data_IF_777178446746
#
_entry.id   IF_777178446746
#
_cell.length_a   1.000
_cell.length_b   1.000
_cell.length_c   1.000
_cell.angle_alpha   90.00
_cell.angle_beta   90.00
_cell.angle_gamma   90.00
#
_symmetry.space_group_name_H-M   'P 1'
#
loop_
_entity.id
_entity.type
_entity.pdbx_description
1 polymer ?
#
# COMPACT_ATOMS: atom_id res chain seq x y z
N UNK A 1 6.87 -9.77 22.25
CA UNK A 1 7.03 -8.78 21.39
C UNK A 1 6.03 -8.00 21.98
N UNK A 2 6.30 -6.24 22.19
CA UNK A 2 5.25 -5.33 22.53
C UNK A 2 5.16 -4.91 21.14
N UNK A 3 3.65 -5.13 20.77
CA UNK A 3 2.72 -4.80 19.83
C UNK A 3 1.82 -3.48 19.43
N UNK A 4 1.87 -2.95 20.53
CA UNK A 4 1.44 -1.29 20.74
C UNK A 4 2.71 -0.99 20.67
N UNK A 5 3.39 -0.75 19.20
CA UNK A 5 4.21 0.06 19.28
C UNK A 5 3.73 1.67 18.12
N UNK A 6 4.11 2.28 18.67
CA UNK A 6 4.01 3.34 17.53
C UNK A 6 4.98 3.48 16.48
N UNK A 7 4.23 3.54 15.22
CA UNK A 7 5.44 4.01 13.89
C UNK A 7 6.05 5.24 14.39
N UNK A 8 7.62 5.20 13.50
CA UNK A 8 8.46 6.31 13.58
C UNK A 8 7.66 7.48 12.41
N UNK A 9 7.34 6.75 11.48
CA UNK A 9 6.39 7.74 10.59
C UNK A 9 4.45 7.02 10.26
N UNK A 10 4.17 8.12 10.90
CA UNK A 10 2.49 7.62 10.56
C UNK A 10 2.34 6.89 8.89
N UNK A 11 1.26 5.99 8.88
CA UNK A 11 0.24 6.09 7.51
C UNK A 11 -0.19 7.03 7.12
N UNK A 12 -0.45 7.75 5.75
CA UNK A 12 -1.50 7.80 5.60
C UNK A 12 -2.62 7.29 4.19
N UNK A 13 -3.34 7.28 4.47
CA UNK A 13 -4.40 6.47 3.88
C UNK A 13 -5.09 7.56 2.91
N UNK A 14 -5.79 6.96 1.46
CA UNK A 14 -5.99 7.70 0.50
C UNK A 14 -7.19 8.65 1.46
N UNK A 15 -7.49 9.61 1.98
CA UNK A 15 -8.74 10.03 2.39
C UNK A 15 -7.74 11.12 3.79
N UNK A 16 -6.52 10.55 4.07
CA UNK A 16 -5.93 11.68 5.02
C UNK A 16 -6.25 11.26 6.44
N UNK A 17 -7.16 9.80 6.65
CA UNK A 17 -7.00 9.30 7.75
C UNK A 17 -4.90 8.45 8.01
N UNK A 18 -4.50 9.39 9.21
CA UNK A 18 -3.39 9.00 9.72
C UNK A 18 -3.41 7.71 10.57
N UNK A 19 -2.56 6.33 10.26
CA UNK A 19 -2.59 5.03 10.97
C UNK A 19 -1.44 5.38 11.74
N UNK A 20 -1.04 5.21 13.47
CA UNK A 20 0.06 4.92 13.94
C UNK A 20 0.39 3.88 14.50
N UNK A 21 -0.57 3.08 14.74
CA UNK A 21 -0.04 1.33 15.42
C UNK A 21 -0.57 0.67 14.11
N UNK A 22 0.11 -1.08 14.16
CA UNK A 22 -0.45 -1.78 13.59
C UNK A 22 -2.02 -2.18 13.83
N UNK A 23 -2.22 -1.69 15.18
CA UNK A 23 -4.04 -1.70 15.57
C UNK A 23 -4.60 -1.05 14.79
N UNK A 24 -4.02 0.42 14.72
CA UNK A 24 -5.04 1.16 14.17
C UNK A 24 -5.15 0.50 12.34
N UNK A 25 -4.46 -0.07 11.70
CA UNK A 25 -4.68 -0.73 10.63
C UNK A 25 -5.00 -1.59 10.59
N UNK A 26 -5.29 -2.75 11.57
CA UNK A 26 -6.02 -4.08 11.86
C UNK A 26 -7.80 -3.47 11.46
N UNK A 27 -7.92 -2.82 12.47
CA UNK A 27 -9.21 -1.88 13.33
C UNK A 27 -9.52 -1.21 11.46
N UNK A 28 -8.67 -0.74 10.72
CA UNK A 28 -9.42 0.14 9.42
C UNK A 28 -9.29 -1.08 8.93
N UNK A 29 -8.58 -1.97 8.60
CA UNK A 29 -9.04 -2.99 7.23
C UNK A 29 -10.21 -3.73 7.53
N UNK A 30 -11.27 -3.63 8.47
CA UNK A 30 -12.20 -4.26 8.51
C UNK A 30 -13.48 -3.41 8.11
N UNK A 31 -13.22 -2.20 8.05
CA UNK A 31 -14.42 -1.08 7.08
C UNK A 31 -13.74 -0.60 6.08
N UNK A 32 -11.97 -0.97 5.85
CA UNK A 32 -11.75 0.29 4.83
C UNK A 32 -12.35 -0.60 3.13
N UNK A 33 -13.08 0.69 2.43
CA UNK A 33 -13.29 0.39 1.39
C UNK A 33 -12.63 -0.01 0.35
N UNK A 34 -12.91 -0.74 -0.18
CA UNK A 34 -12.11 -1.79 -1.51
C UNK A 34 -11.05 -0.55 -2.66
N UNK A 35 -11.24 0.11 -2.81
CA UNK A 35 -10.86 1.33 -3.73
C UNK A 35 -9.38 2.27 -3.11
N UNK A 36 -9.70 2.04 -1.60
CA UNK A 36 -8.80 2.42 -0.84
C UNK A 36 -7.85 1.54 -0.34
N UNK A 37 -8.02 0.48 -0.54
CA UNK A 37 -7.61 -0.64 -0.30
C UNK A 37 -6.40 -0.71 -1.43
N UNK A 38 -6.95 -0.90 -2.89
CA UNK A 38 -6.39 -1.29 -4.02
C UNK A 38 -5.66 -0.14 -3.99
N UNK A 39 -5.20 1.12 -3.68
CA UNK A 39 -4.46 2.12 -3.77
C UNK A 39 -3.33 2.05 -3.20
N UNK A 40 -3.27 1.14 -1.94
CA UNK A 40 -2.33 1.38 -0.70
C UNK A 40 -1.26 -0.57 -1.23
N UNK A 41 -2.76 -1.81 -1.98
CA UNK A 41 -1.76 -2.94 -2.38
C UNK A 41 -2.58 -3.25 -3.70
N UNK A 42 -1.46 -3.37 -4.70
CA UNK A 42 -1.99 -3.88 -5.72
C UNK A 42 -0.69 -4.74 -6.44
N UNK A 43 -0.98 -4.92 -7.95
CA UNK A 43 0.36 -6.06 -8.60
C UNK A 43 1.75 -5.69 -8.51
N UNK A 44 1.55 -4.23 -8.47
CA UNK A 44 3.34 -4.13 -7.81
C UNK A 44 3.76 -3.52 -7.01
N UNK A 45 2.62 -3.09 -5.60
CA UNK A 45 3.11 -2.67 -4.53
C UNK A 45 2.66 -3.12 -3.38
N UNK A 46 2.93 -3.28 -2.58
CA UNK A 46 2.01 -3.02 -1.11
C UNK A 46 3.15 -2.57 0.07
N UNK A 47 2.09 -1.16 -0.03
CA UNK A 47 2.68 0.16 1.10
C UNK A 47 2.48 -0.61 2.53
N UNK A 48 1.37 -1.07 2.73
CA UNK A 48 1.07 -1.92 4.50
C UNK A 48 2.41 -2.70 4.53
N UNK A 49 3.01 -3.25 3.94
CA UNK A 49 4.19 -4.73 4.45
C UNK A 49 5.40 -3.54 4.08
N UNK A 50 5.66 -2.64 3.35
CA UNK A 50 6.70 -1.47 3.15
C UNK A 50 6.53 -0.36 4.73
N UNK A 51 5.67 -0.17 4.96
CA UNK A 51 5.81 0.19 6.56
C UNK A 51 5.53 -0.11 7.92
N UNK A 52 5.20 -1.47 7.66
CA UNK A 52 5.32 -2.28 8.43
C UNK A 52 6.85 -2.87 9.03
N UNK A 53 7.63 -2.55 7.86
CA UNK A 53 8.77 -3.36 8.11
C UNK A 53 9.43 -1.86 7.85
N UNK A 54 9.74 -1.09 7.29
CA UNK A 54 10.66 0.39 8.00
C UNK A 54 9.72 1.22 9.03
N UNK A 55 8.66 1.37 9.44
CA UNK A 55 8.32 2.12 9.94
C UNK A 55 8.00 1.84 11.45
N UNK A 56 7.40 0.66 11.67
CA UNK A 56 6.90 -0.96 12.89
C UNK A 56 8.40 -1.45 13.04
N UNK A 57 9.27 -2.02 12.45
CA UNK A 57 10.35 -2.63 12.18
C UNK A 57 9.86 -3.82 12.16
N UNK A 58 8.64 -4.41 12.32
CA UNK A 58 8.08 -6.06 12.19
C UNK A 58 8.65 -6.88 11.08
N UNK A 59 9.15 -7.11 10.93
CA UNK A 59 9.98 -8.06 9.16
C UNK A 59 9.03 -8.94 9.27
N UNK A 60 9.08 -10.00 10.16
CA UNK A 60 8.34 -11.10 9.96
C UNK A 60 7.05 -10.77 9.45
N UNK A 61 6.32 -9.86 10.11
CA UNK A 61 4.71 -9.65 9.91
C UNK A 61 4.93 -8.84 8.17
N UNK A 62 5.58 -8.08 8.19
CA UNK A 62 5.82 -7.75 6.72
C UNK A 62 5.76 -8.29 5.23
N UNK A 63 6.76 -9.58 5.48
CA UNK A 63 6.63 -10.78 4.91
C UNK A 63 5.12 -11.03 4.58
N UNK A 64 4.62 -11.63 5.66
CA UNK A 64 3.18 -12.23 4.95
C UNK A 64 2.40 -11.22 4.60
N UNK A 65 2.28 -9.91 5.47
CA UNK A 65 1.55 -8.47 4.59
C UNK A 65 1.75 -8.68 3.16
N UNK A 66 2.76 -8.72 2.43
CA UNK A 66 3.51 -8.56 1.36
C UNK A 66 2.94 -9.99 0.07
N UNK A 67 2.40 -10.91 1.01
CA UNK A 67 1.73 -12.36 0.50
C UNK A 67 0.77 -12.25 0.18
N UNK A 68 -0.31 -10.74 1.12
CA UNK A 68 -1.45 -10.88 1.13
C UNK A 68 -1.93 -10.24 0.51
N UNK A 69 -3.17 -10.58 -0.40
CA UNK A 69 -3.80 -9.69 -1.63
C UNK A 69 -5.41 -9.54 -1.35
N UNK A 70 -6.12 -9.78 -0.63
CA UNK A 70 -7.01 -9.56 0.32
C UNK A 70 -7.11 -8.42 1.80
N UNK A 71 -7.91 -7.85 2.03
CA UNK A 71 -7.85 -7.02 3.23
C UNK A 71 -8.36 -8.25 4.56
N UNK A 72 -8.55 -8.90 4.45
CA UNK A 72 -9.33 -9.85 4.64
C UNK A 72 -7.64 -10.89 5.25
N UNK A 73 -6.81 -11.35 4.39
CA UNK A 73 -5.93 -11.86 4.34
C UNK A 73 -4.33 -11.06 5.35
N UNK A 74 -4.90 -9.41 5.24
CA UNK A 74 -3.75 -9.01 5.90
C UNK A 74 -4.74 -8.21 7.85
N UNK A 75 -6.10 -8.98 7.62
CA UNK A 75 -6.58 -8.43 8.98
C UNK A 75 -5.95 -10.01 9.71
N UNK A 76 -6.25 -10.71 8.90
CA UNK A 76 -5.86 -12.19 9.92
C UNK A 76 -4.26 -12.24 9.82
N UNK A 77 -3.38 -11.78 9.40
CA UNK A 77 -1.93 -11.80 9.66
C UNK A 77 -2.03 -10.80 10.70
N UNK A 78 -2.35 -9.84 10.59
CA UNK A 78 -2.30 -9.11 12.03
C UNK A 78 -3.56 -9.13 13.30
N UNK A 79 -4.40 -9.82 12.85
CA UNK A 79 -4.67 -10.55 14.36
C UNK A 79 -3.63 -11.52 15.11
N UNK A 80 -3.47 -12.23 14.00
CA UNK A 80 -2.38 -13.33 15.05
C UNK A 80 -0.88 -12.75 15.34
N UNK A 81 -0.73 -11.72 14.81
CA UNK A 81 0.46 -11.05 15.37
C UNK A 81 0.33 -10.33 16.18
N UNK A 82 -1.19 -9.45 16.47
CA UNK A 82 -1.49 -8.54 17.64
C UNK A 82 -2.16 -9.11 19.04
N UNK A 83 -2.90 -10.87 18.66
CA UNK A 83 -3.46 -11.59 19.43
C UNK A 83 -2.56 -13.10 19.49
N UNK A 84 -1.66 -12.77 19.71
CA UNK A 84 -0.80 -14.62 19.74
C UNK A 84 -1.69 -15.37 20.72
N UNK A 85 -2.55 -16.02 20.18
CA UNK A 85 -3.19 -17.47 20.63
C UNK A 85 -2.54 -18.44 21.26
N UNK A 86 -2.15 -18.34 22.84
CA UNK A 86 -1.34 -19.21 23.90
C UNK A 86 0.19 -19.64 22.79
N UNK A 87 1.24 -19.23 23.57
CA UNK A 87 2.72 -19.55 23.55
C UNK A 87 3.05 -21.40 24.01
N UNK A 88 1.42 -21.89 24.46
CA UNK A 88 1.50 -23.57 25.08
C UNK A 88 1.44 -24.37 23.78
N UNK A 89 1.60 -24.34 22.82
CA UNK A 89 1.37 -25.64 21.75
C UNK A 89 2.70 -25.01 20.47
N UNK A 90 3.92 -24.29 21.16
CA UNK A 90 4.61 -23.56 19.87
C UNK A 90 5.79 -25.06 20.18
N UNK A 91 5.94 -26.01 19.16
CA UNK A 91 7.14 -27.29 18.64
C UNK A 91 7.96 -25.93 19.19
N UNK A 92 8.80 -26.17 20.10
CA UNK A 92 10.43 -25.63 20.25
C UNK A 92 10.81 -25.97 18.58
N UNK A 93 11.05 -24.32 18.48
CA UNK A 93 11.82 -24.37 17.33
C UNK A 93 13.15 -25.22 17.43
N UNK A 94 13.15 -26.16 16.72
CA UNK A 94 14.35 -26.91 16.78
C UNK A 94 15.82 -25.80 16.33
N UNK A 95 16.57 -25.20 17.28
CA UNK A 95 17.47 -24.23 17.03
C UNK A 95 18.25 -25.33 15.66
N UNK A 96 18.65 -24.92 14.70
CA UNK A 96 19.25 -25.52 13.61
C UNK A 96 20.61 -25.80 14.63
N UNK A 97 21.55 -26.91 14.54
CA UNK A 97 22.68 -26.97 15.39
C UNK A 97 23.55 -26.33 14.54
N UNK A 98 24.00 -25.50 15.61
CA UNK A 98 25.87 -24.78 15.60
C UNK A 98 26.20 -25.65 14.02
N UNK A 99 26.06 -25.05 12.42
CA UNK A 99 26.93 -25.33 11.64
C UNK A 99 27.96 -25.57 12.49
N UNK A 100 28.81 -26.91 12.30
CA UNK A 100 30.41 -26.80 12.86
C UNK A 100 30.83 -25.94 12.02
N UNK A 101 31.16 -24.54 12.78
CA UNK A 101 32.36 -23.72 12.54
C UNK A 101 33.65 -25.06 11.10
N UNK A 102 33.31 -24.43 10.45
CA UNK A 102 34.42 -25.18 9.22
C UNK A 102 35.29 -24.02 9.55
N UNK A 103 36.35 -24.22 9.83
CA UNK A 103 37.69 -23.79 9.81
C UNK A 103 38.43 -24.10 8.48
N UNK A 104 38.40 -23.01 7.83
CA UNK A 104 39.14 -23.47 6.38
C UNK A 104 39.83 -21.96 6.73
N UNK A 105 41.12 -22.79 6.95
CA UNK A 105 42.62 -21.96 6.89
C UNK A 105 42.64 -21.33 6.13
N UNK A 106 43.38 -20.32 5.98
CA UNK A 106 44.21 -19.76 5.03
C UNK A 106 44.79 -20.60 3.82
N UNK A 107 45.02 -20.58 2.69
CA UNK A 107 46.01 -20.84 1.85
C UNK A 107 46.03 -19.74 0.48
N UNK A 108 46.63 -19.00 0.62
CA UNK A 108 47.27 -18.25 -0.01
C UNK A 108 47.35 -18.40 -1.88
N UNK A 109 46.86 -17.64 -2.21
CA UNK A 109 47.74 -17.40 -3.57
C UNK A 109 47.62 -18.05 -5.52
N UNK A 110 47.80 -16.87 -6.62
CA UNK A 110 46.79 -16.97 -7.16
C UNK A 110 47.33 -17.75 -8.95
N UNK A 111 45.62 -17.79 -9.66
CA UNK A 111 46.52 -18.22 -11.22
C UNK A 111 45.25 -18.37 -11.85
N UNK A 112 45.45 -17.09 -12.68
CA UNK A 112 45.03 -17.01 -14.20
C UNK A 112 44.28 -18.01 -14.68
N UNK A 113 43.04 -18.11 -14.96
CA UNK A 113 42.71 -18.56 -16.72
C UNK A 113 41.49 -17.94 -17.45
N UNK A 114 42.30 -17.15 -18.31
CA UNK A 114 40.97 -16.73 -19.19
C UNK A 114 40.79 -17.63 -20.25
N UNK A 115 39.81 -17.82 -21.08
CA UNK A 115 39.21 -18.17 -22.20
C UNK A 115 37.96 -18.23 -22.34
N UNK A 116 38.11 -17.41 -24.14
CA UNK A 116 36.14 -17.48 -24.52
C UNK A 116 35.67 -18.67 -25.17
N UNK A 117 34.67 -18.85 -25.62
CA UNK A 117 34.22 -19.43 -26.58
C UNK A 117 32.67 -19.06 -26.34
N UNK A 118 31.74 -18.66 -27.60
CA UNK A 118 30.51 -18.61 -28.18
C UNK A 118 30.21 -19.92 -28.48
N UNK A 119 28.47 -19.52 -28.12
CA UNK A 119 27.48 -19.76 -29.38
C UNK A 119 26.06 -20.49 -29.01
N UNK A 120 25.40 -18.55 -29.24
CA UNK A 120 24.20 -19.24 -30.07
C UNK A 120 23.20 -20.63 -29.80
N UNK A 121 21.94 -20.49 -29.17
CA UNK A 121 20.94 -21.47 -30.12
C UNK A 121 19.96 -20.42 -29.65
N UNK A 122 18.81 -20.09 -30.78
CA UNK A 122 17.77 -19.20 -31.20
C UNK A 122 16.47 -21.00 -30.68
N UNK A 123 15.73 -20.13 -30.21
CA UNK A 123 14.19 -21.50 -30.43
C UNK A 123 12.98 -20.76 -30.93
N UNK A 124 13.05 -19.99 -31.75
CA UNK A 124 11.74 -20.06 -32.93
C UNK A 124 10.78 -20.98 -32.79
N UNK A 125 9.50 -21.02 -32.61
CA UNK A 125 8.43 -21.52 -33.55
C UNK A 125 7.27 -22.01 -32.83
N UNK A 126 5.88 -21.67 -32.80
CA UNK A 126 5.18 -22.04 -32.70
C UNK A 126 4.47 -22.23 -31.26
N UNK A 127 2.92 -21.62 -31.00
CA UNK A 127 1.69 -21.90 -32.24
C UNK A 127 0.44 -21.01 -32.23
N UNK A 128 0.58 -20.18 -33.07
CA UNK A 128 -0.65 -19.75 -33.69
C UNK A 128 -1.89 -20.63 -33.23
N UNK A 129 -2.70 -20.57 -32.44
CA UNK A 129 -4.50 -21.26 -32.40
C UNK A 129 -5.36 -19.93 -31.90
N UNK A 130 -6.00 -19.01 -32.99
CA UNK A 130 -7.24 -19.58 -33.62
C UNK A 130 -8.88 -19.35 -32.90
N UNK A 131 -9.34 -18.37 -32.10
CA UNK A 131 -10.76 -18.20 -32.65
C UNK A 131 -11.46 -19.18 -31.83
N UNK A 132 -12.01 -18.58 -30.56
CA UNK A 132 -13.32 -19.30 -30.44
C UNK A 132 -14.54 -18.13 -30.01
N UNK A 133 -15.12 -17.78 -30.89
CA UNK A 133 -16.51 -16.62 -30.59
C UNK A 133 -17.51 -17.69 -29.80
N UNK A 134 -18.56 -17.21 -29.63
CA UNK A 134 -19.54 -17.11 -28.51
C UNK A 134 -19.76 -17.40 -27.48
N UNK A 135 -20.07 -16.32 -26.65
CA UNK A 135 -20.55 -17.08 -25.96
C UNK A 135 -22.20 -15.44 -25.31
N UNK A 136 -23.45 -15.04 -26.21
CA UNK A 136 -24.01 -13.85 -25.72
C UNK A 136 -24.35 -14.18 -24.19
N UNK A 137 -23.92 -13.39 -23.80
CA UNK A 137 -24.93 -12.59 -22.39
C UNK A 137 -25.75 -11.49 -22.63
N UNK A 138 -26.74 -11.65 -23.13
CA UNK A 138 -28.00 -10.63 -22.55
C UNK A 138 -27.74 -10.15 -21.30
N UNK A 139 -27.50 -8.82 -21.08
CA UNK A 139 -27.88 -8.53 -19.64
C UNK A 139 -28.43 -6.87 -19.97
N UNK A 140 -29.80 -6.60 -20.37
CA UNK A 140 -30.77 -5.21 -20.50
C UNK A 140 -29.68 -4.61 -19.57
N UNK A 141 -29.64 -3.39 -20.13
CA UNK A 141 -29.21 -2.48 -19.58
C UNK A 141 -30.59 -1.74 -19.20
N UNK A 142 -30.96 -1.94 -17.59
CA UNK A 142 -32.26 -0.96 -17.27
C UNK A 142 -31.67 0.14 -17.56
N UNK A 143 -32.15 1.15 -17.96
CA UNK A 143 -31.73 2.86 -18.24
C UNK A 143 -32.55 3.00 -17.09
N UNK A 144 -31.87 2.91 -15.68
CA UNK A 144 -32.16 3.34 -14.42
C UNK A 144 -31.60 5.00 -14.67
N UNK A 145 -32.48 5.78 -15.41
CA UNK A 145 -32.78 7.20 -15.09
C UNK A 145 -31.99 7.50 -13.54
N UNK A 146 -30.69 7.69 -12.95
CA UNK A 146 -30.48 8.19 -12.24
C UNK A 146 -30.89 9.73 -12.04
N UNK A 147 -32.06 10.34 -11.43
CA UNK A 147 -32.18 11.87 -11.27
C UNK A 147 -30.75 12.19 -10.65
N UNK A 148 -30.02 13.10 -10.97
CA UNK A 148 -28.82 13.99 -10.62
C UNK A 148 -29.66 14.36 -9.31
N UNK A 149 -29.35 13.90 -7.89
CA UNK A 149 -29.66 14.89 -6.88
C UNK A 149 -28.72 15.69 -6.90
N UNK A 150 -29.32 16.89 -6.79
CA UNK A 150 -28.22 18.43 -6.62
C UNK A 150 -27.61 18.16 -5.16
N UNK A 151 -26.24 18.10 -5.85
CA UNK A 151 -25.29 18.09 -4.80
C UNK A 151 -24.96 19.22 -3.58
N UNK A 152 -25.16 18.32 -2.27
CA UNK A 152 -25.75 19.75 -1.46
C UNK A 152 -24.09 20.40 -1.31
N UNK A 153 -24.31 21.56 -1.00
CA UNK A 153 -23.05 23.02 -1.63
C UNK A 153 -22.23 22.51 0.32
N UNK A 154 -21.64 22.23 -0.37
CA UNK A 154 -20.44 22.44 1.47
C UNK A 154 -20.30 23.86 1.46
N UNK A 155 -20.88 23.92 2.62
CA UNK A 155 -20.35 25.64 3.30
C UNK A 155 -19.38 26.40 3.45
N UNK A 156 -18.04 26.06 2.81
CA UNK A 156 -16.60 26.52 2.79
C UNK A 156 -16.68 27.14 1.54
N UNK A 157 -17.16 27.47 0.85
CA UNK A 157 -17.54 28.61 -0.24
C UNK A 157 -17.97 30.10 0.00
N UNK A 158 -18.67 30.50 1.34
CA UNK A 158 -19.14 31.55 1.42
C UNK A 158 -18.48 32.72 1.94
N UNK A 159 -16.90 31.86 2.62
CA UNK A 159 -16.10 33.16 3.03
C UNK A 159 -15.10 33.70 2.38
N UNK A 160 -15.29 33.08 0.91
CA UNK A 160 -14.32 33.69 -0.67
C UNK A 160 -15.46 35.13 -0.94
N UNK A 161 -16.53 34.97 -1.08
CA UNK A 161 -17.81 36.14 -1.40
C UNK A 161 -17.83 37.09 -0.76
N UNK A 162 -17.08 36.73 0.91
CA UNK A 162 -17.45 38.24 1.26
C UNK A 162 -15.68 39.25 1.23
N UNK A 163 -14.80 38.86 0.96
CA UNK A 163 -13.81 39.64 0.98
C UNK A 163 -13.63 40.39 -0.38
N UNK A 164 -14.53 40.11 -1.52
CA UNK A 164 -13.98 40.78 -2.49
C UNK A 164 -14.89 41.77 -2.60
N UNK A 165 -16.43 41.94 -1.37
CA UNK A 165 -17.08 43.10 -1.74
C UNK A 165 -16.50 43.74 -0.63
N UNK A 166 -15.67 43.47 0.32
CA UNK A 166 -15.18 44.48 1.25
C UNK A 166 -14.03 45.41 0.75
N UNK A 167 -13.19 44.55 -0.23
CA UNK A 167 -12.18 45.14 -0.65
C UNK A 167 -12.15 46.68 -1.57
N UNK A 168 -13.62 46.47 -2.31
CA UNK A 168 -13.85 47.52 -3.43
C UNK A 168 -14.43 48.75 -3.05
N UNK A 169 -15.06 48.68 -1.75
CA UNK A 169 -15.42 50.10 -0.78
C UNK A 169 -14.33 50.66 0.00
N UNK A 170 -13.09 50.11 0.23
CA UNK A 170 -12.12 50.60 0.98
C UNK A 170 -11.18 51.14 -0.13
N UNK A 171 -11.27 50.80 -1.31
CA UNK A 171 -10.79 51.25 -2.89
C UNK A 171 -10.92 52.74 -2.88
N UNK A 172 -12.24 52.73 -3.33
CA UNK A 172 -12.88 54.37 -3.25
C UNK A 172 -12.75 55.19 -2.35
N UNK A 173 -12.73 55.04 -0.78
CA UNK A 173 -12.31 56.11 0.11
C UNK A 173 -11.25 56.65 0.09
N UNK A 174 -10.32 55.84 -0.53
CA UNK A 174 -8.59 56.41 -0.38
C UNK A 174 -7.88 56.97 -2.05
N UNK A 175 -8.82 56.55 -2.65
CA UNK A 175 -8.83 57.69 -3.88
C UNK A 175 -9.46 59.17 -3.72
N UNK A 176 -10.15 59.29 -3.21
CA UNK A 176 -10.45 60.45 -2.93
C UNK A 176 -10.15 61.38 -1.71
N UNK A 177 -9.29 61.09 -1.09
CA UNK A 177 -8.57 61.39 0.21
C UNK A 177 -7.35 62.06 -0.69
N UNK A 178 -6.79 61.58 -1.68
CA UNK A 178 -5.44 61.62 -2.94
C UNK A 178 -5.97 62.92 -3.99
N UNK A 179 -6.85 63.39 -4.54
CA UNK A 179 -7.25 64.23 -4.80
C UNK A 179 -7.92 65.77 -4.16
N UNK A 180 -7.65 65.80 -2.97
CA UNK A 180 -7.95 67.05 -2.26
C UNK A 180 -6.84 67.35 -1.45
#
# INVERSE_FOLDING_TARGET
>A
MNINIKAKHPFWLKGGKPLHTLRDLHDELKIMPRDIFDHHVNAHKNDFAAWTKHSIGHERLAQKLEQAKSPREHEMHLRDALFPQNEKNAPEQKKTPPQPAIIHSENKTPLIVSTPRQVHVSNERSRLRLTHAHERIHSENKTRLHLREPHEKHPSTLLAASYVALGIVSGCALTILFLL
#
